data_IF_946434001009
#
_entry.id   IF_946434001009
#
_cell.length_a   1.000
_cell.length_b   1.000
_cell.length_c   1.000
_cell.angle_alpha   90.00
_cell.angle_beta   90.00
_cell.angle_gamma   90.00
#
_symmetry.space_group_name_H-M   'P 1'
#
loop_
_entity.id
_entity.type
_entity.pdbx_description
1 polymer ?
#
# COMPACT_ATOMS: atom_id res chain seq x y z
N UNK A 1 30.04 -19.86 -17.09
CA UNK A 1 29.50 -19.83 -15.70
C UNK A 1 28.67 -17.74 -16.40
N UNK A 2 27.14 -18.02 -16.18
CA UNK A 2 26.76 -16.79 -16.70
C UNK A 2 26.49 -15.71 -15.87
N UNK A 3 26.80 -14.06 -16.13
CA UNK A 3 27.40 -13.29 -15.22
C UNK A 3 26.20 -12.23 -15.47
N UNK A 4 25.66 -12.31 -14.68
CA UNK A 4 24.21 -11.33 -14.38
C UNK A 4 24.49 -9.91 -13.72
N UNK A 5 24.70 -8.88 -14.31
CA UNK A 5 24.53 -7.67 -13.72
C UNK A 5 23.94 -6.36 -13.75
N UNK A 6 23.73 -6.00 -11.77
CA UNK A 6 22.24 -4.97 -11.91
C UNK A 6 22.75 -3.93 -12.73
N UNK A 7 22.41 -2.68 -13.64
CA UNK A 7 22.49 -1.83 -14.17
C UNK A 7 22.14 -0.77 -13.50
N UNK A 8 22.16 0.40 -12.93
CA UNK A 8 20.87 1.15 -12.51
C UNK A 8 20.64 2.32 -13.92
N UNK A 9 19.09 2.74 -13.75
CA UNK A 9 18.63 3.49 -14.76
C UNK A 9 18.01 4.61 -13.94
N UNK A 10 18.14 6.00 -13.81
CA UNK A 10 17.47 6.71 -13.69
C UNK A 10 16.33 7.36 -14.74
N UNK A 11 15.44 7.69 -14.39
CA UNK A 11 14.45 7.90 -14.98
C UNK A 11 14.24 9.82 -15.59
N UNK A 12 14.01 9.59 -16.54
CA UNK A 12 14.38 11.19 -17.08
C UNK A 12 12.80 11.34 -17.37
N UNK A 13 12.46 12.27 -15.48
CA UNK A 13 10.92 12.38 -15.60
C UNK A 13 10.80 14.15 -15.19
N UNK A 14 9.70 14.82 -16.22
CA UNK A 14 9.27 15.73 -16.32
C UNK A 14 9.06 16.33 -14.92
N UNK A 15 9.09 18.14 -15.09
CA UNK A 15 8.35 18.32 -13.00
C UNK A 15 6.88 18.20 -13.55
N UNK A 16 6.13 18.31 -13.85
CA UNK A 16 4.98 17.83 -13.76
C UNK A 16 4.49 16.44 -13.83
N UNK A 17 5.27 15.64 -14.67
CA UNK A 17 5.27 14.04 -14.14
C UNK A 17 5.84 13.62 -12.67
N UNK A 18 7.07 14.31 -12.59
CA UNK A 18 7.42 14.26 -11.13
C UNK A 18 6.34 14.50 -10.23
N UNK A 19 5.97 15.16 -10.26
CA UNK A 19 4.76 15.94 -9.04
C UNK A 19 3.44 14.91 -9.29
N UNK A 20 3.30 14.54 -10.59
CA UNK A 20 2.18 12.97 -10.82
C UNK A 20 2.63 11.71 -9.90
N UNK A 21 4.00 11.58 -10.23
CA UNK A 21 4.83 10.43 -9.44
C UNK A 21 4.19 11.03 -7.75
N UNK A 22 4.91 11.62 -7.46
CA UNK A 22 4.96 12.25 -5.92
C UNK A 22 3.24 11.75 -5.27
N UNK A 23 2.42 12.51 -6.12
CA UNK A 23 1.25 12.21 -5.68
C UNK A 23 0.93 11.00 -5.76
N UNK A 24 1.06 10.37 -6.79
CA UNK A 24 0.80 8.85 -6.92
C UNK A 24 1.33 8.16 -5.50
N UNK A 25 2.26 8.18 -5.36
CA UNK A 25 3.45 7.39 -4.17
C UNK A 25 2.49 7.73 -2.49
N UNK A 26 1.96 9.16 -2.58
CA UNK A 26 1.56 9.83 -1.18
C UNK A 26 0.23 9.15 -0.99
N UNK A 27 -0.56 8.88 -2.41
CA UNK A 27 -2.00 8.67 -2.78
C UNK A 27 -2.20 6.64 -1.85
N UNK A 28 -1.12 6.13 -2.90
CA UNK A 28 -0.67 5.21 -2.27
C UNK A 28 -0.39 4.75 -0.72
N UNK A 29 0.55 5.50 -0.17
CA UNK A 29 1.21 5.24 1.22
C UNK A 29 -0.15 5.44 2.38
N UNK A 30 -1.49 6.61 1.87
CA UNK A 30 -1.94 7.12 2.91
C UNK A 30 -3.46 6.01 2.53
N UNK A 31 -3.31 5.55 1.35
CA UNK A 31 -3.98 4.06 1.73
C UNK A 31 -3.70 3.17 1.90
N UNK A 32 -2.39 3.01 2.44
CA UNK A 32 -2.21 1.57 3.20
C UNK A 32 -2.17 2.02 4.77
N UNK A 33 -1.94 3.12 4.70
CA UNK A 33 -1.58 3.88 6.10
C UNK A 33 -3.05 3.31 6.62
N UNK A 34 -4.06 4.02 5.76
CA UNK A 34 -5.70 3.98 6.44
C UNK A 34 -6.21 2.42 6.78
N UNK A 35 -6.10 1.80 6.18
CA UNK A 35 -6.01 -0.32 6.44
C UNK A 35 -5.07 -0.48 7.47
N UNK A 36 -3.95 0.30 7.73
CA UNK A 36 -3.71 0.03 8.92
C UNK A 36 -4.03 0.11 9.95
N UNK A 37 -4.59 1.23 10.15
CA UNK A 37 -5.55 2.20 11.40
C UNK A 37 -6.69 1.56 10.92
N UNK A 38 -7.27 1.13 10.39
CA UNK A 38 -8.56 0.41 10.56
C UNK A 38 -8.38 -0.91 11.04
N UNK A 39 -7.24 -1.73 10.01
CA UNK A 39 -6.99 -3.33 11.03
C UNK A 39 -6.84 -3.00 12.61
N UNK A 40 -6.01 -2.03 13.12
CA UNK A 40 -5.52 -1.83 14.84
C UNK A 40 -6.86 -1.39 15.60
N UNK A 41 -7.82 -2.00 16.47
CA UNK A 41 -8.99 -1.59 16.51
C UNK A 41 -8.79 -2.18 18.35
N UNK A 42 -8.38 -1.05 19.00
CA UNK A 42 -7.77 -0.83 20.50
C UNK A 42 -6.51 -2.54 20.21
N UNK A 43 -6.52 -3.77 21.32
CA UNK A 43 -5.83 -4.32 21.75
C UNK A 43 -5.98 -5.71 20.70
N UNK A 44 -6.88 -5.56 19.55
CA UNK A 44 -7.32 -6.73 18.49
C UNK A 44 -6.68 -6.18 17.32
N UNK A 45 -6.22 -6.87 16.14
CA UNK A 45 -5.46 -6.34 14.75
C UNK A 45 -6.08 -7.63 13.80
N UNK A 46 -6.87 -6.78 13.05
CA UNK A 46 -7.31 -7.51 11.84
C UNK A 46 -6.11 -7.85 10.95
N UNK A 47 -5.75 -9.31 10.60
CA UNK A 47 -4.46 -9.37 9.88
C UNK A 47 -5.01 -9.97 8.60
N UNK A 48 -6.14 -10.46 8.40
CA UNK A 48 -7.29 -11.38 6.97
C UNK A 48 -6.98 -10.43 5.83
N UNK A 49 -6.57 -10.32 5.01
CA UNK A 49 -6.70 -9.91 3.52
C UNK A 49 -7.21 -9.66 2.79
N UNK A 50 -8.76 -10.41 3.21
CA UNK A 50 -9.72 -10.39 2.38
C UNK A 50 -10.90 -9.68 3.44
N UNK A 51 -10.60 -9.84 4.90
CA UNK A 51 -11.85 -9.07 5.83
C UNK A 51 -11.26 -7.74 5.71
N UNK A 52 -9.84 -7.36 5.68
CA UNK A 52 -9.42 -6.05 5.20
C UNK A 52 -10.16 -5.41 4.00
N UNK A 53 -10.05 -6.60 3.04
CA UNK A 53 -10.50 -6.08 1.77
C UNK A 53 -12.23 -5.46 1.49
N UNK A 54 -12.72 -6.51 2.22
CA UNK A 54 -14.44 -6.49 2.52
C UNK A 54 -14.80 -4.78 3.08
N UNK A 55 -13.77 -5.23 4.31
CA UNK A 55 -13.99 -3.48 4.64
C UNK A 55 -13.28 -2.09 4.39
N UNK A 56 -12.69 -2.10 3.59
CA UNK A 56 -11.82 -1.30 3.16
C UNK A 56 -12.12 -0.59 1.91
N UNK A 57 -12.11 -1.16 0.93
CA UNK A 57 -12.07 -1.34 -0.31
C UNK A 57 -12.69 0.07 -0.22
N UNK A 58 -14.12 -0.12 -0.36
CA UNK A 58 -14.87 1.68 -1.09
C UNK A 58 -14.26 2.34 -0.21
N UNK A 59 -13.88 2.53 0.74
CA UNK A 59 -13.76 3.47 1.88
C UNK A 59 -12.66 4.23 0.80
N UNK A 60 -11.45 3.54 0.93
CA UNK A 60 -10.01 3.83 -0.08
C UNK A 60 -10.37 4.67 -1.31
N UNK A 61 -11.45 3.98 -2.32
CA UNK A 61 -11.63 4.44 -3.54
C UNK A 61 -12.62 5.86 -3.69
N UNK A 62 -13.37 5.68 -2.38
CA UNK A 62 -13.99 6.79 -2.03
C UNK A 62 -13.40 8.51 -1.88
N UNK A 63 -12.61 7.50 -0.85
CA UNK A 63 -11.49 8.64 -0.22
C UNK A 63 -9.99 9.54 -1.66
N UNK A 64 -9.82 8.48 -2.20
CA UNK A 64 -8.74 8.72 -3.54
C UNK A 64 -9.20 9.19 -4.63
N UNK A 65 -10.77 9.86 -4.66
CA UNK A 65 -11.10 10.12 -5.91
C UNK A 65 -11.04 8.98 -7.00
N UNK A 66 -11.07 7.98 -7.03
CA UNK A 66 -10.85 6.64 -7.71
C UNK A 66 -9.81 6.34 -8.18
N UNK A 67 -8.77 6.48 -7.27
CA UNK A 67 -7.16 5.90 -7.55
C UNK A 67 -7.31 4.56 -8.22
N UNK A 68 -6.26 4.43 -8.73
CA UNK A 68 -6.05 3.10 -9.56
C UNK A 68 -6.58 1.74 -8.78
N UNK A 69 -7.92 1.45 -9.28
CA UNK A 69 -8.30 -0.05 -8.16
C UNK A 69 -6.77 -0.80 -8.51
N UNK A 70 -6.04 -1.33 -8.71
CA UNK A 70 -4.94 -2.36 -8.70
C UNK A 70 -3.65 -1.55 -7.56
N UNK A 71 -3.47 -0.59 -7.76
CA UNK A 71 -2.54 0.40 -6.36
C UNK A 71 -3.36 0.06 -5.19
N UNK A 72 -4.28 0.37 -5.25
CA UNK A 72 -5.33 0.36 -4.03
C UNK A 72 -5.39 -1.27 -3.06
N UNK A 73 -5.29 -2.09 -4.31
CA UNK A 73 -5.33 -3.92 -4.35
C UNK A 73 -4.19 -3.91 -3.20
N UNK A 74 -2.81 -3.27 -4.10
CA UNK A 74 -1.84 -3.82 -3.47
C UNK A 74 -0.81 -2.83 -2.35
N UNK A 75 -1.55 -1.85 -2.16
CA UNK A 75 -2.05 -0.51 -0.98
C UNK A 75 -2.55 -1.73 0.55
N UNK A 76 -3.55 -2.08 0.41
CA UNK A 76 -4.44 -3.20 1.20
C UNK A 76 -3.45 -4.21 1.60
N UNK A 77 -3.02 -5.31 0.54
CA UNK A 77 -2.35 -6.15 0.38
C UNK A 77 -0.77 -5.87 1.33
N UNK A 78 -0.11 -4.68 1.33
CA UNK A 78 0.82 -4.12 1.93
C UNK A 78 0.98 -3.99 3.37
N UNK A 79 -0.48 -3.05 3.49
CA UNK A 79 -0.94 -3.57 4.91
C UNK A 79 -0.97 -4.30 5.82
N UNK A 80 -1.93 -5.69 5.09
CA UNK A 80 -2.34 -6.66 5.96
C UNK A 80 -0.84 -7.61 6.04
N UNK A 81 0.14 -7.54 5.10
CA UNK A 81 1.31 -8.53 5.37
C UNK A 81 1.98 -7.52 6.43
N UNK A 82 2.09 -6.24 6.75
CA UNK A 82 2.68 -5.46 8.03
C UNK A 82 2.00 -5.81 8.84
N UNK A 83 0.59 -5.38 9.24
CA UNK A 83 0.23 -6.16 10.63
C UNK A 83 0.18 -7.73 10.91
N UNK A 84 -0.08 -8.77 10.20
CA UNK A 84 0.27 -9.91 10.25
C UNK A 84 2.00 -10.11 10.90
N UNK A 85 3.52 -9.35 10.18
CA UNK A 85 4.33 -9.87 10.40
C UNK A 85 4.34 -8.65 11.85
N UNK A 86 3.67 -7.55 12.47
CA UNK A 86 3.80 -7.45 13.68
C UNK A 86 3.30 -8.27 14.58
N UNK A 87 1.85 -8.42 14.10
CA UNK A 87 1.52 -9.85 15.23
C UNK A 87 2.08 -11.31 15.50
N UNK A 88 2.95 -11.05 14.32
CA UNK A 88 3.95 -12.26 14.84
C UNK A 88 5.34 -12.11 15.55
N UNK A 89 5.52 -10.82 15.68
CA UNK A 89 6.81 -10.60 16.58
C UNK A 89 6.55 -10.64 17.62
N UNK A 90 5.34 -10.33 18.47
CA UNK A 90 3.92 -9.96 19.57
C UNK A 90 4.52 -11.54 20.15
N UNK A 91 4.23 -12.41 19.71
CA UNK A 91 4.64 -14.04 20.11
C UNK A 91 6.32 -14.07 20.72
#
# INVERSE_FOLDING_TARGET
MDVRRTVPITLDVHSDDAALLEETVDTFLWSAQYVVDHAFQGEYVTTSKTTLDDETYDDVREATNEFNGGLVQAARNKAAEACTSVVARWK
#
